data_IF_961011161000
#
_entry.id   IF_961011161000
#
_cell.length_a   1.000
_cell.length_b   1.000
_cell.length_c   1.000
_cell.angle_alpha   90.00
_cell.angle_beta   90.00
_cell.angle_gamma   90.00
#
_symmetry.space_group_name_H-M   'P 1'
#
loop_
_entity.id
_entity.type
_entity.pdbx_description
1 polymer ?
#
# COMPACT_ATOMS: atom_id res chain seq x y z
N UNK A 1 -23.39 -28.34 7.26
CA UNK A 1 -22.91 -27.60 6.11
C UNK A 1 -22.44 -26.14 6.28
N UNK A 2 -22.48 -25.37 6.76
CA UNK A 2 -21.61 -23.88 6.96
C UNK A 2 -20.03 -24.05 7.37
N UNK A 3 -19.67 -25.30 8.20
CA UNK A 3 -18.28 -25.53 8.68
C UNK A 3 -17.29 -26.02 6.96
N UNK A 4 -18.07 -26.59 5.82
CA UNK A 4 -17.25 -26.69 5.25
C UNK A 4 -17.60 -25.65 3.83
N UNK A 5 -18.16 -24.87 4.09
CA UNK A 5 -18.58 -23.52 3.25
C UNK A 5 -17.28 -22.11 3.80
N UNK A 6 -17.09 -22.41 4.75
CA UNK A 6 -15.91 -21.77 5.38
C UNK A 6 -14.39 -22.14 4.68
N UNK A 7 -14.62 -23.67 5.01
CA UNK A 7 -13.19 -23.98 4.75
C UNK A 7 -12.82 -23.78 2.97
N UNK A 8 -13.84 -23.82 2.11
CA UNK A 8 -13.82 -23.60 0.62
C UNK A 8 -13.56 -22.21 0.46
N UNK A 9 -14.45 -21.64 0.98
CA UNK A 9 -14.03 -19.79 1.06
C UNK A 9 -12.78 -19.67 0.78
N UNK A 10 -11.96 -19.98 2.15
CA UNK A 10 -10.55 -19.80 2.18
C UNK A 10 -9.97 -20.36 1.64
N UNK A 11 -10.05 -21.78 1.07
CA UNK A 11 -8.88 -22.13 -0.44
C UNK A 11 -9.26 -21.30 -2.14
N UNK A 12 -10.63 -20.85 -2.11
CA UNK A 12 -10.40 -19.72 -3.14
C UNK A 12 -10.16 -18.76 -2.59
N UNK A 13 -9.83 -18.20 -1.64
CA UNK A 13 -9.18 -16.65 -1.58
C UNK A 13 -8.09 -17.29 -1.39
N UNK A 14 -7.17 -18.19 -0.83
CA UNK A 14 -5.58 -18.81 -0.88
C UNK A 14 -5.54 -18.63 -2.68
N UNK A 15 -6.31 -19.45 -3.04
CA UNK A 15 -5.80 -19.60 -4.45
C UNK A 15 -6.02 -18.00 -5.63
N UNK A 16 -6.92 -17.19 -5.35
CA UNK A 16 -6.83 -16.21 -5.72
C UNK A 16 -5.42 -15.30 -5.20
N UNK A 17 -5.28 -15.01 -3.89
CA UNK A 17 -4.08 -14.50 -3.52
C UNK A 17 -2.89 -15.30 -3.91
N UNK A 18 -2.47 -16.07 -4.41
CA UNK A 18 -1.11 -16.95 -4.79
C UNK A 18 -1.60 -16.11 -6.96
N UNK A 19 -2.36 -16.38 -6.95
CA UNK A 19 -2.47 -16.15 -8.56
C UNK A 19 -2.60 -14.17 -8.50
N UNK A 20 -2.82 -13.75 -7.81
CA UNK A 20 -2.86 -12.12 -7.72
C UNK A 20 -1.42 -11.45 -7.65
N UNK A 21 -0.49 -12.57 -6.61
CA UNK A 21 0.95 -12.69 -6.25
C UNK A 21 1.45 -12.74 -7.48
N UNK A 22 0.81 -13.41 -8.13
CA UNK A 22 1.98 -14.04 -9.87
C UNK A 22 1.95 -12.53 -10.45
N UNK A 23 0.51 -11.72 -10.66
CA UNK A 23 0.44 -10.46 -11.42
C UNK A 23 1.32 -9.70 -11.14
N UNK A 24 1.65 -9.69 -9.74
CA UNK A 24 2.90 -8.16 -9.32
C UNK A 24 4.00 -8.76 -9.66
N UNK A 25 4.46 -9.97 -9.77
CA UNK A 25 5.53 -10.24 -9.97
C UNK A 25 5.66 -10.33 -11.80
N UNK A 26 4.54 -10.26 -12.35
CA UNK A 26 5.06 -10.17 -13.98
C UNK A 26 4.85 -8.60 -14.14
N UNK A 27 4.20 -7.73 -13.46
CA UNK A 27 4.36 -6.30 -13.42
C UNK A 27 5.76 -5.76 -12.86
N UNK A 28 6.63 -6.62 -12.07
CA UNK A 28 7.94 -6.08 -11.61
C UNK A 28 8.95 -6.50 -13.10
N UNK A 29 8.36 -7.55 -13.09
CA UNK A 29 9.41 -7.50 -14.65
C UNK A 29 9.16 -6.91 -15.84
N UNK A 30 8.02 -7.00 -16.22
CA UNK A 30 7.46 -5.83 -16.86
C UNK A 30 8.34 -4.25 -16.82
N UNK A 31 7.92 -4.06 -15.79
CA UNK A 31 8.69 -2.26 -15.61
C UNK A 31 9.96 -2.58 -15.90
N UNK A 32 10.68 -3.97 -15.67
CA UNK A 32 12.03 -3.72 -15.67
C UNK A 32 12.20 -3.99 -17.29
N UNK A 33 11.57 -4.47 -17.83
CA UNK A 33 11.82 -4.44 -19.35
C UNK A 33 11.64 -3.13 -19.97
N UNK A 34 11.06 -2.45 -19.43
CA UNK A 34 10.67 -0.78 -19.75
C UNK A 34 12.12 0.08 -19.54
N UNK A 35 12.37 0.20 -18.47
CA UNK A 35 13.64 0.23 -17.87
C UNK A 35 14.88 0.43 -18.53
N UNK A 36 15.39 -1.39 -19.03
CA UNK A 36 15.84 -1.36 -20.01
C UNK A 36 16.01 -0.80 -21.40
N UNK A 37 14.93 -0.24 -21.68
CA UNK A 37 14.63 -0.12 -22.89
C UNK A 37 14.81 1.82 -23.45
N UNK A 38 14.82 2.17 -22.29
CA UNK A 38 14.57 3.59 -22.10
C UNK A 38 15.44 4.11 -21.11
N UNK A 39 16.14 5.14 -21.77
CA UNK A 39 17.44 6.12 -20.85
C UNK A 39 16.25 7.68 -20.22
N UNK A 40 14.77 7.64 -20.87
CA UNK A 40 14.24 8.82 -20.63
C UNK A 40 13.83 9.07 -19.21
N UNK A 41 14.54 10.42 -17.64
CA UNK A 41 14.40 10.44 -16.58
C UNK A 41 12.99 9.96 -16.63
N UNK A 42 12.03 10.75 -17.05
CA UNK A 42 10.46 10.47 -16.52
C UNK A 42 9.85 9.22 -16.90
N UNK A 43 10.23 8.81 -18.04
CA UNK A 43 9.84 7.02 -18.06
C UNK A 43 10.30 6.15 -17.00
N UNK A 44 11.91 6.53 -16.67
CA UNK A 44 12.70 5.71 -15.84
C UNK A 44 11.72 6.33 -14.23
N UNK A 45 11.62 7.32 -13.67
CA UNK A 45 10.88 7.53 -12.63
C UNK A 45 9.69 7.02 -12.55
N UNK A 46 8.71 7.04 -13.48
CA UNK A 46 7.26 6.34 -13.32
C UNK A 46 7.63 4.87 -13.49
N UNK A 47 8.22 4.47 -14.11
CA UNK A 47 8.41 2.90 -14.33
C UNK A 47 8.56 2.46 -12.91
N UNK A 48 9.88 3.16 -12.05
CA UNK A 48 10.27 2.64 -10.91
C UNK A 48 9.25 2.87 -9.88
N UNK A 49 8.34 3.72 -10.15
CA UNK A 49 7.23 4.40 -9.11
C UNK A 49 6.35 2.79 -9.42
N UNK A 50 5.84 2.46 -10.24
CA UNK A 50 4.93 1.26 -10.37
C UNK A 50 5.55 0.33 -10.01
N UNK A 51 6.80 -0.25 -10.23
CA UNK A 51 7.44 -1.24 -9.90
C UNK A 51 7.42 -1.30 -8.10
N UNK A 52 7.63 -0.31 -7.75
CA UNK A 52 7.94 -0.31 -6.48
C UNK A 52 6.67 -0.78 -5.30
N UNK A 53 5.44 -0.30 -6.21
CA UNK A 53 4.15 -0.21 -5.62
C UNK A 53 3.98 -1.59 -5.70
N UNK A 54 4.09 -2.63 -7.30
CA UNK A 54 3.80 -3.75 -7.00
C UNK A 54 4.70 -4.77 -6.00
N UNK A 55 5.97 -4.26 -6.04
CA UNK A 55 7.03 -5.07 -4.46
C UNK A 55 6.28 -4.96 -3.51
N UNK A 56 5.46 -3.59 -3.03
CA UNK A 56 4.45 -3.45 -1.75
C UNK A 56 3.47 -4.50 -1.67
N UNK A 57 2.81 -4.47 -2.96
CA UNK A 57 1.49 -5.32 -3.04
C UNK A 57 2.06 -6.58 -2.56
N UNK A 58 3.10 -7.09 -3.50
CA UNK A 58 3.45 -8.60 -3.20
C UNK A 58 3.58 -9.09 -1.60
N UNK A 59 4.16 -7.69 -1.25
CA UNK A 59 4.67 -7.94 0.49
C UNK A 59 2.89 -8.44 1.03
N UNK A 60 2.41 -7.42 1.23
CA UNK A 60 1.42 -7.12 1.89
C UNK A 60 0.17 -8.69 1.59
N UNK A 61 0.35 -9.12 -0.04
CA UNK A 61 -0.36 -10.14 -0.06
C UNK A 61 0.36 -11.73 0.43
N UNK A 62 1.83 -11.33 0.55
CA UNK A 62 2.65 -11.97 0.96
C UNK A 62 1.95 -12.97 2.36
N UNK A 63 1.84 -11.36 3.65
CA UNK A 63 1.76 -11.43 4.57
C UNK A 63 0.22 -12.28 4.63
N UNK A 64 -0.62 -11.63 3.95
CA UNK A 64 -2.11 -12.60 4.18
C UNK A 64 -2.10 -13.79 3.99
N UNK A 65 -1.31 -14.22 2.90
CA UNK A 65 -0.73 -15.93 2.54
C UNK A 65 -0.72 -16.19 3.97
N UNK A 66 0.29 -15.75 4.39
CA UNK A 66 0.98 -16.29 5.48
C UNK A 66 0.49 -16.78 6.82
N UNK A 67 -0.48 -15.31 7.03
CA UNK A 67 -1.26 -15.56 7.78
C UNK A 67 -2.55 -16.65 7.68
N UNK A 68 -2.88 -17.23 6.92
CA UNK A 68 -3.49 -18.09 6.39
C UNK A 68 -2.75 -19.41 6.41
N UNK A 69 -1.96 -19.93 5.54
CA UNK A 69 -0.64 -21.05 5.97
C UNK A 69 0.29 -21.73 6.87
N UNK A 70 0.51 -20.42 7.74
CA UNK A 70 1.84 -20.62 8.16
C UNK A 70 0.84 -20.25 9.59
N UNK A 71 0.96 -19.57 10.54
CA UNK A 71 0.77 -18.88 11.85
C UNK A 71 -0.05 -17.61 11.65
N UNK A 72 -0.84 -17.54 12.64
CA UNK A 72 -2.22 -16.61 12.41
C UNK A 72 -0.86 -15.04 12.96
N UNK A 73 -1.63 -13.87 12.35
CA UNK A 73 -0.97 -13.23 12.73
C UNK A 73 -1.75 -12.33 13.80
N UNK A 74 -0.82 -12.03 14.64
CA UNK A 74 -1.83 -11.45 15.72
C UNK A 74 -1.19 -9.91 15.76
N UNK A 75 -2.20 -9.21 15.51
CA UNK A 75 -1.41 -7.68 15.50
C UNK A 75 -2.29 -7.23 17.56
N UNK A 76 -2.11 -7.01 18.33
CA UNK A 76 -1.67 -6.78 20.01
C UNK A 76 -2.09 -5.38 20.11
N UNK A 77 -2.82 -4.96 20.91
CA UNK A 77 -2.78 -3.55 21.61
C UNK A 77 -2.26 -2.40 22.12
N UNK A 78 -0.97 -3.47 22.58
CA UNK A 78 0.18 -2.85 23.03
C UNK A 78 0.99 -2.61 21.87
N UNK A 79 1.25 -3.32 20.58
CA UNK A 79 2.18 -3.33 19.37
C UNK A 79 1.31 -1.55 18.58
N UNK A 80 0.05 -1.33 18.68
CA UNK A 80 -0.54 -0.05 18.15
C UNK A 80 -0.37 1.01 19.16
N UNK A 81 -0.22 0.63 21.13
CA UNK A 81 0.04 1.76 21.53
C UNK A 81 1.55 2.13 21.03
N UNK A 82 2.36 1.57 20.81
CA UNK A 82 3.87 1.75 20.86
C UNK A 82 4.04 3.01 19.74
N UNK A 83 2.88 2.40 18.80
CA UNK A 83 3.04 3.21 17.94
C UNK A 83 2.35 4.54 17.34
N UNK A 84 1.16 4.69 17.87
CA UNK A 84 0.23 5.18 18.18
C UNK A 84 0.65 6.92 18.00
N UNK A 85 1.53 7.91 18.81
CA UNK A 85 1.86 9.08 18.50
C UNK A 85 2.61 9.05 17.61
N UNK A 86 3.45 7.64 17.03
CA UNK A 86 4.53 7.86 15.59
C UNK A 86 3.41 8.54 14.37
N UNK A 87 2.41 7.35 14.40
CA UNK A 87 0.96 7.51 13.46
C UNK A 87 0.67 8.92 13.36
N UNK A 88 0.37 9.71 14.35
CA UNK A 88 -0.20 11.25 14.76
C UNK A 88 0.15 11.73 14.08
N UNK A 89 1.62 11.58 14.74
CA UNK A 89 2.83 12.61 13.98
C UNK A 89 3.13 12.75 12.64
N UNK A 90 3.09 11.05 11.91
CA UNK A 90 3.01 10.87 10.56
C UNK A 90 1.96 11.80 10.07
N UNK A 91 0.74 11.98 10.41
CA UNK A 91 -0.63 12.44 9.68
C UNK A 91 -0.29 13.56 9.41
N UNK A 92 0.24 14.18 10.76
CA UNK A 92 0.44 15.73 10.69
C UNK A 92 1.61 16.22 9.36
N UNK A 93 2.84 15.20 9.40
CA UNK A 93 3.80 15.22 8.16
C UNK A 93 3.26 15.11 6.75
N UNK A 94 2.49 14.19 7.12
CA UNK A 94 1.65 14.04 5.27
C UNK A 94 0.41 14.90 5.00
N UNK A 95 0.29 15.55 5.84
CA UNK A 95 -0.88 16.88 5.62
C UNK A 95 -0.13 18.30 5.15
N UNK A 96 1.06 18.30 6.00
CA UNK A 96 1.96 19.17 5.05
C UNK A 96 2.51 19.22 3.69
N UNK A 97 2.69 17.63 3.70
CA UNK A 97 3.16 17.36 2.20
C UNK A 97 1.91 17.65 1.11
N UNK A 98 0.99 17.37 1.48
CA UNK A 98 0.23 17.47 0.81
C UNK A 98 -0.43 18.98 0.59
N UNK A 99 -0.41 19.93 1.55
CA UNK A 99 -0.75 21.24 1.08
C UNK A 99 0.84 21.80 0.54
N UNK A 100 2.03 21.30 0.74
CA UNK A 100 2.70 22.02 -0.44
C UNK A 100 3.03 21.59 -1.39
N UNK A 101 2.16 19.94 -1.58
CA UNK A 101 1.94 20.06 -3.67
C UNK A 101 0.71 20.42 -3.76
N UNK A 102 0.22 20.87 -3.47
CA UNK A 102 -1.50 21.44 -4.06
C UNK A 102 -1.10 23.06 -4.31
N UNK A 103 -0.09 23.72 -3.49
CA UNK A 103 0.57 24.72 -3.78
C UNK A 103 1.72 24.95 -4.61
N UNK A 104 2.31 23.60 -4.86
CA UNK A 104 3.24 23.83 -6.65
C UNK A 104 2.53 23.22 -7.66
N UNK A 105 1.28 22.85 -7.76
CA UNK A 105 0.46 22.35 -8.89
C UNK A 105 -0.18 23.48 -9.46
N UNK A 106 -0.29 24.56 -8.42
CA UNK A 106 -0.82 25.69 -8.53
C UNK A 106 0.16 26.88 -9.44
N UNK A 107 1.26 26.79 -8.62
CA UNK A 107 2.63 27.84 -9.31
C UNK A 107 3.14 27.18 -10.74
N UNK A 108 2.57 25.89 -10.98
CA UNK A 108 3.33 25.17 -12.26
C UNK A 108 2.22 25.43 -13.55
N UNK A 109 3.21 25.85 -14.46
CA UNK A 109 2.51 25.99 -15.44
C UNK A 109 2.93 25.07 -16.64
N UNK A 110 3.66 24.58 -16.37
CA UNK A 110 4.34 23.30 -17.18
C UNK A 110 3.45 21.86 -16.85
N UNK A 111 2.89 21.26 -18.24
CA UNK A 111 2.07 20.04 -17.83
C UNK A 111 2.70 19.09 -17.68
N UNK A 112 3.93 18.79 -17.56
CA UNK A 112 4.55 17.53 -17.26
C UNK A 112 4.86 17.16 -15.98
N UNK A 113 5.15 18.98 -15.28
CA UNK A 113 5.50 18.84 -14.47
C UNK A 113 4.34 19.03 -12.94
N UNK A 114 3.27 19.98 -13.24
CA UNK A 114 1.80 19.32 -12.76
C UNK A 114 1.56 17.96 -12.59
N UNK A 115 1.59 17.29 -13.92
CA UNK A 115 1.29 15.66 -13.83
C UNK A 115 2.26 15.18 -12.92
N UNK A 116 3.60 15.34 -12.83
CA UNK A 116 4.11 14.60 -11.68
C UNK A 116 4.02 14.98 -10.71
N UNK A 117 3.85 16.40 -10.03
CA UNK A 117 3.15 16.92 -8.70
C UNK A 117 2.17 16.11 -8.63
N UNK A 118 1.15 15.85 -9.36
CA UNK A 118 -0.11 15.17 -8.97
C UNK A 118 -0.61 13.70 -8.14
N UNK A 119 0.64 13.20 -9.23
CA UNK A 119 1.00 11.34 -8.67
C UNK A 119 1.66 12.02 -7.02
N UNK A 120 2.55 12.53 -6.85
CA UNK A 120 3.04 12.39 -5.33
C UNK A 120 1.69 12.71 -4.82
N UNK A 121 0.99 13.96 -4.78
CA UNK A 121 0.06 14.31 -4.07
C UNK A 121 -1.06 13.33 -4.14
N UNK A 122 -1.80 12.38 -4.87
CA UNK A 122 -2.44 11.24 -4.63
C UNK A 122 -1.53 10.40 -3.77
N UNK A 123 -0.32 10.14 -3.37
CA UNK A 123 -0.08 9.09 -2.77
C UNK A 123 0.39 10.04 -1.32
N UNK A 124 0.84 11.10 -0.75
CA UNK A 124 0.66 11.51 0.23
C UNK A 124 -0.62 11.54 0.54
N UNK A 125 -1.53 11.82 0.19
CA UNK A 125 -2.92 11.02 0.02
C UNK A 125 -3.74 9.87 0.77
N UNK A 126 -2.78 8.56 -0.19
CA UNK A 126 -2.67 7.50 0.09
C UNK A 126 -2.23 7.35 1.29
N UNK A 127 -1.11 7.52 2.00
CA UNK A 127 -0.09 7.68 2.97
C UNK A 127 -0.39 8.07 4.11
N UNK A 128 -1.24 8.98 3.91
CA UNK A 128 -2.28 9.35 5.07
C UNK A 128 -3.31 8.66 5.87
N UNK A 129 -3.77 8.55 4.64
CA UNK A 129 -5.19 7.60 4.99
C UNK A 129 -4.66 6.23 5.39
N UNK A 130 -3.75 5.45 4.93
CA UNK A 130 -2.88 4.28 5.38
C UNK A 130 -2.86 4.42 6.85
N UNK A 131 -2.10 5.73 7.37
CA UNK A 131 -1.76 5.97 8.55
C UNK A 131 -2.91 5.84 9.54
N UNK A 132 -4.34 6.91 9.27
CA UNK A 132 -5.91 6.65 9.93
C UNK A 132 -5.69 5.12 9.79
N UNK A 133 -6.46 4.87 8.75
CA UNK A 133 -6.49 2.87 8.55
C UNK A 133 -5.47 1.94 10.09
N UNK A 134 -4.58 2.06 10.34
CA UNK A 134 -3.52 1.23 11.21
C UNK A 134 -4.01 1.89 12.40
N UNK A 135 -4.08 3.69 12.77
CA UNK A 135 -4.62 4.14 13.86
C UNK A 135 -5.89 3.13 14.31
N UNK A 136 -6.88 3.07 13.66
CA UNK A 136 -8.10 2.82 13.66
C UNK A 136 -8.51 1.18 13.83
N UNK A 137 -7.30 0.49 13.28
CA UNK A 137 -7.65 -1.29 14.03
C UNK A 137 -7.32 -1.47 15.41
N UNK A 138 -6.76 -0.43 16.09
CA UNK A 138 -6.82 -0.23 17.77
C UNK A 138 -8.45 -0.71 17.99
N UNK A 139 -9.02 0.10 17.56
CA UNK A 139 -11.01 -0.11 17.62
C UNK A 139 -11.27 -1.34 17.54
N UNK A 140 -10.89 -2.21 16.22
CA UNK A 140 -11.35 -3.62 15.66
C UNK A 140 -10.71 -4.45 16.64
N UNK A 141 -9.62 -4.65 17.49
CA UNK A 141 -9.17 -5.56 17.81
C UNK A 141 -10.12 -5.41 19.37
N UNK A 142 -10.07 -4.28 20.03
CA UNK A 142 -11.07 -4.25 21.08
C UNK A 142 -12.09 -4.88 21.04
N UNK A 143 -12.86 -4.59 20.21
CA UNK A 143 -14.32 -5.43 19.55
C UNK A 143 -14.21 -6.20 19.51
N UNK A 144 -13.28 -7.67 19.60
CA UNK A 144 -13.53 -8.82 19.46
C UNK A 144 -13.30 -9.59 21.04
N UNK A 145 -13.05 -8.80 22.22
CA UNK A 145 -12.70 -8.92 23.53
C UNK A 145 -14.19 -8.87 24.54
N UNK A 146 -15.05 -8.04 23.48
CA UNK A 146 -16.35 -8.12 24.56
C UNK A 146 -17.67 -8.69 23.40
#
# INVERSE_FOLDING_TARGET
MALAKASERDKNLLTLLKQWKGLEDITIKSCSSILKKSTNPIIQTLTNAIRNDSEKHKAIIQLVIDSMTKKAIVLTSEDLADVASLLDKHIGIEQKAIDMAEEAIELSRDAIVVQMLKLILEDEKKHKKMAKQMNELKFRITAKIT
#
